data_IF_908369483689
#
_entry.id   IF_908369483689
#
_cell.length_a   1.000
_cell.length_b   1.000
_cell.length_c   1.000
_cell.angle_alpha   90.00
_cell.angle_beta   90.00
_cell.angle_gamma   90.00
#
_symmetry.space_group_name_H-M   'P 1'
#
loop_
_entity.id
_entity.type
_entity.pdbx_description
1 polymer ?
#
# COMPACT_ATOMS: atom_id res chain seq x y z
N UNK A 1 -0.82 -4.25 10.62
CA UNK A 1 0.04 -3.40 9.24
C UNK A 1 -1.10 -3.24 8.46
N UNK A 2 -0.93 -1.64 8.27
CA UNK A 2 -1.34 -1.16 6.96
C UNK A 2 -1.49 -2.10 5.96
N UNK A 3 -2.66 -2.13 4.92
CA UNK A 3 -2.50 -2.89 3.98
C UNK A 3 -3.44 -2.11 2.81
N UNK A 4 -3.63 -2.61 1.20
CA UNK A 4 -4.72 -2.16 0.54
C UNK A 4 -4.57 -2.95 -0.57
N UNK A 5 -5.61 -2.90 -1.20
CA UNK A 5 -5.79 -4.09 -2.66
C UNK A 5 -5.17 -3.13 -3.44
N UNK A 6 -5.14 -3.80 -4.64
CA UNK A 6 -5.19 -2.89 -6.12
C UNK A 6 -6.47 -2.39 -6.69
N UNK A 7 -6.50 -1.85 -6.88
CA UNK A 7 -7.88 -0.87 -8.10
C UNK A 7 -8.08 -1.69 -8.81
N UNK A 8 -7.33 -2.17 -9.30
CA UNK A 8 -7.83 -2.99 -10.66
C UNK A 8 -7.43 -4.28 -10.74
N UNK A 9 -6.63 -4.58 -9.52
CA UNK A 9 -6.02 -6.33 -9.60
C UNK A 9 -6.73 -6.94 -7.93
N UNK A 10 -7.91 -6.93 -7.79
CA UNK A 10 -8.20 -6.99 -6.29
C UNK A 10 -7.30 -8.17 -5.61
N UNK A 11 -7.14 -8.74 -6.35
CA UNK A 11 -6.29 -10.52 -5.77
C UNK A 11 -5.00 -10.07 -5.59
N UNK A 12 -4.49 -8.50 -5.67
CA UNK A 12 -2.90 -7.95 -5.24
C UNK A 12 -2.88 -7.09 -3.99
N UNK A 13 -2.57 -7.87 -2.74
CA UNK A 13 -2.56 -7.08 -1.69
C UNK A 13 -1.39 -6.47 -1.29
N UNK A 14 -0.74 -5.65 -0.79
CA UNK A 14 -0.01 -4.62 -0.59
C UNK A 14 0.09 -4.42 1.08
N UNK A 15 1.16 -4.82 1.83
CA UNK A 15 1.25 -4.65 2.79
C UNK A 15 2.04 -4.14 3.52
N UNK A 16 2.75 -3.26 4.36
CA UNK A 16 4.22 -2.87 4.94
C UNK A 16 4.39 -4.20 6.01
N UNK A 17 5.41 -4.56 5.98
CA UNK A 17 6.26 -6.03 6.49
C UNK A 17 7.58 -5.60 7.53
N UNK A 18 7.70 -5.99 8.52
CA UNK A 18 8.56 -6.01 9.33
C UNK A 18 10.12 -4.72 9.36
N UNK A 19 10.43 -5.09 8.14
CA UNK A 19 11.52 -4.52 7.70
C UNK A 19 11.24 -3.09 6.90
N UNK A 20 10.21 -2.55 6.96
CA UNK A 20 9.47 -1.36 6.18
C UNK A 20 9.31 -1.47 4.81
N UNK A 21 9.65 -2.41 4.21
CA UNK A 21 8.99 -2.87 3.06
C UNK A 21 8.35 -3.30 2.81
N UNK A 22 7.69 -2.96 1.45
CA UNK A 22 6.17 -3.46 0.78
C UNK A 22 5.83 -5.13 -0.16
N UNK A 23 5.28 -5.86 1.03
CA UNK A 23 4.93 -7.46 0.24
C UNK A 23 3.50 -7.01 0.17
N UNK A 24 4.15 -7.50 -1.35
CA UNK A 24 2.90 -8.01 -2.72
C UNK A 24 2.61 -9.63 -2.62
N UNK A 25 1.19 -9.41 -2.28
CA UNK A 25 0.58 -11.04 -2.84
C UNK A 25 -0.05 -11.37 -3.51
N UNK A 26 -0.56 -12.35 -4.34
CA UNK A 26 -1.48 -12.48 -5.02
C UNK A 26 -1.45 -14.07 -5.67
N UNK A 27 -2.74 -14.80 -4.52
CA UNK A 27 -2.92 -15.63 -4.65
C UNK A 27 -1.55 -16.68 -3.50
N UNK A 28 -0.30 -17.75 -4.47
CA UNK A 28 0.44 -18.02 -3.44
C UNK A 28 1.55 -17.65 -4.00
N UNK A 29 1.80 -16.55 -4.99
CA UNK A 29 2.89 -15.90 -5.40
C UNK A 29 2.57 -14.68 -4.26
N UNK A 30 3.91 -14.20 -4.51
CA UNK A 30 4.75 -12.80 -3.33
C UNK A 30 5.72 -12.29 -3.85
N UNK A 31 5.97 -10.84 -3.36
CA UNK A 31 7.05 -10.17 -3.85
C UNK A 31 7.17 -9.28 -2.67
N UNK A 32 8.56 -8.57 -2.25
CA UNK A 32 9.08 -7.64 -1.71
C UNK A 32 9.48 -6.66 -2.39
N UNK A 33 9.12 -4.93 -1.97
CA UNK A 33 9.47 -4.03 -2.75
C UNK A 33 10.53 -2.94 -1.76
N UNK A 34 11.13 -2.10 -2.12
CA UNK A 34 10.90 -1.02 -1.40
C UNK A 34 9.88 -0.01 -1.77
N UNK A 35 9.49 0.64 -0.72
CA UNK A 35 8.65 2.28 -1.01
C UNK A 35 8.41 3.02 -2.18
N UNK A 36 9.54 2.39 -2.58
CA UNK A 36 10.00 2.95 -4.16
C UNK A 36 9.16 2.17 -5.20
N UNK A 37 8.69 0.81 -5.14
CA UNK A 37 8.27 0.00 -5.93
C UNK A 37 9.92 -0.52 -6.40
N UNK A 38 10.92 -0.72 -6.47
CA UNK A 38 11.76 -1.77 -6.78
C UNK A 38 11.81 -2.95 -5.94
N UNK A 39 11.95 -3.89 -6.60
CA UNK A 39 12.06 -5.03 -6.58
C UNK A 39 13.38 -5.99 -5.79
N UNK A 40 12.73 -6.54 -4.27
CA UNK A 40 14.13 -6.86 -4.06
C UNK A 40 13.95 -8.44 -3.95
N UNK A 41 12.82 -9.22 -3.74
CA UNK A 41 12.86 -10.57 -3.40
C UNK A 41 11.39 -10.88 -3.93
N UNK A 42 11.00 -12.50 -4.15
CA UNK A 42 9.67 -12.74 -4.47
C UNK A 42 9.79 -13.16 -6.06
N UNK A 43 8.77 -13.85 -6.09
CA UNK A 43 8.18 -14.58 -7.59
C UNK A 43 7.45 -13.54 -8.37
N UNK A 44 7.08 -12.52 -7.69
CA UNK A 44 6.21 -10.90 -7.96
C UNK A 44 7.74 -10.27 -8.75
N UNK A 45 7.52 -9.80 -9.53
CA UNK A 45 8.63 -9.07 -10.05
C UNK A 45 8.47 -7.48 -10.19
N UNK A 46 6.90 -7.32 -10.47
CA UNK A 46 6.26 -5.65 -10.78
C UNK A 46 5.17 -5.24 -9.95
N UNK A 47 5.49 -4.52 -9.31
CA UNK A 47 4.34 -3.85 -8.43
C UNK A 47 3.89 -2.26 -8.88
N UNK A 48 2.66 -1.95 -8.83
CA UNK A 48 2.47 -0.58 -8.62
C UNK A 48 2.94 0.60 -7.90
N UNK A 49 3.99 1.00 -8.39
CA UNK A 49 5.34 1.82 -7.29
C UNK A 49 4.21 3.03 -6.86
N UNK A 50 3.51 3.54 -7.53
CA UNK A 50 2.31 4.46 -6.70
C UNK A 50 1.76 3.73 -5.42
N UNK A 51 1.10 2.91 -5.32
CA UNK A 51 0.47 1.45 -4.27
C UNK A 51 1.87 1.55 -3.48
N UNK A 52 3.24 1.05 -3.42
CA UNK A 52 4.03 0.85 -3.13
C UNK A 52 4.38 2.23 -2.29
N UNK A 53 4.74 3.05 -2.42
CA UNK A 53 4.65 4.83 -2.23
C UNK A 53 3.64 4.93 -1.22
N UNK A 54 2.16 4.69 -1.62
CA UNK A 54 0.69 5.35 -0.56
C UNK A 54 1.15 4.14 0.65
N UNK A 55 1.23 2.98 0.55
CA UNK A 55 1.30 1.76 1.53
C UNK A 55 2.29 2.47 2.58
N UNK A 56 3.55 2.32 2.04
CA UNK A 56 4.66 3.05 2.70
C UNK A 56 4.90 4.27 3.84
N UNK A 57 4.12 5.13 3.09
CA UNK A 57 3.79 6.27 3.58
C UNK A 57 2.16 6.79 4.49
N UNK A 58 1.25 5.68 4.16
CA UNK A 58 0.25 5.50 4.99
C UNK A 58 0.23 4.40 6.11
N UNK A 59 0.66 4.10 7.37
CA UNK A 59 0.44 3.18 7.71
C UNK A 59 -0.27 2.91 8.73
N UNK A 60 -1.57 3.31 8.17
CA UNK A 60 -3.39 2.70 9.10
C UNK A 60 -4.18 3.43 8.48
N UNK A 61 -5.51 3.58 8.22
CA UNK A 61 -6.59 3.90 7.51
C UNK A 61 -7.16 4.31 8.89
N UNK A 62 -6.53 3.52 10.23
CA UNK A 62 -7.81 3.70 11.54
C UNK A 62 -8.00 5.19 11.72
N UNK A 63 -6.57 6.41 11.62
CA UNK A 63 -6.90 7.75 11.74
C UNK A 63 -6.88 8.35 10.40
N UNK A 64 -7.26 7.99 9.67
CA UNK A 64 -7.37 8.80 8.20
C UNK A 64 -8.98 9.18 7.85
N UNK A 65 -10.23 8.04 8.02
CA UNK A 65 -11.28 8.22 8.14
C UNK A 65 -12.23 8.74 9.00
N UNK A 66 -11.59 9.79 9.73
CA UNK A 66 -12.46 10.77 10.75
C UNK A 66 -11.58 12.79 10.59
N UNK A 67 -11.72 12.65 9.11
CA UNK A 67 -11.46 13.77 8.42
C UNK A 67 -12.49 14.52 8.22
N UNK A 68 -14.03 14.92 9.31
CA UNK A 68 -14.73 15.38 8.27
C UNK A 68 -14.56 17.13 7.52
N UNK A 69 -15.45 16.77 6.72
CA UNK A 69 -14.78 18.07 5.65
C UNK A 69 -14.38 19.43 6.22
N UNK A 70 -13.34 19.79 5.38
CA UNK A 70 -12.67 21.68 5.52
C UNK A 70 -14.18 22.31 5.62
N UNK A 71 -14.25 22.70 6.46
CA UNK A 71 -16.05 23.68 6.85
C UNK A 71 -15.25 24.66 6.21
N UNK A 72 -16.09 24.60 5.08
CA UNK A 72 -16.15 25.69 3.95
C UNK A 72 -16.93 26.66 5.14
N UNK A 73 -15.91 27.98 5.24
CA UNK A 73 -16.74 28.92 6.30
C UNK A 73 -16.86 29.94 5.10
N UNK A 74 -18.40 30.13 4.49
CA UNK A 74 -19.12 31.20 4.13
C UNK A 74 -19.97 31.62 5.14
N UNK A 75 -19.62 32.64 5.85
CA UNK A 75 -20.54 33.45 6.24
C UNK A 75 -18.96 34.80 6.54
#
# INVERSE_FOLDING_TARGET
MPSIKHPFDPDSLYQVDEDDNIRVTNGNQWGVFTKEGVHLSGEIRQADPQLCVWVGNNPGQEGQLRSPAVSAKRS
#
